data_IF_578309068149
#
_entry.id   IF_578309068149
#
_cell.length_a   1.000
_cell.length_b   1.000
_cell.length_c   1.000
_cell.angle_alpha   90.00
_cell.angle_beta   90.00
_cell.angle_gamma   90.00
#
_symmetry.space_group_name_H-M   'P 1'
#
loop_
_entity.id
_entity.type
_entity.pdbx_description
1 polymer ?
#
# COMPACT_ATOMS: atom_id res chain seq x y z
N UNK A 1 -17.64 5.89 13.47
CA UNK A 1 -17.10 5.26 12.18
C UNK A 1 -16.72 6.90 11.80
N UNK A 2 -15.34 6.49 11.26
CA UNK A 2 -14.39 7.49 10.65
C UNK A 2 -14.76 7.90 9.42
N UNK A 3 -14.55 9.40 9.06
CA UNK A 3 -14.59 10.11 8.13
C UNK A 3 -13.74 9.17 6.90
N UNK A 4 -14.03 8.82 5.42
CA UNK A 4 -13.03 8.19 4.39
C UNK A 4 -11.96 9.32 4.73
N UNK A 5 -10.95 9.00 4.47
CA UNK A 5 -9.78 10.14 4.05
C UNK A 5 -10.34 10.75 3.06
N UNK A 6 -9.79 12.43 2.69
CA UNK A 6 -10.09 12.52 1.69
C UNK A 6 -9.21 11.59 0.09
N UNK A 7 -9.64 12.12 -0.96
CA UNK A 7 -9.12 10.87 -2.43
C UNK A 7 -7.94 11.93 -2.43
N UNK A 8 -7.22 11.17 -2.83
CA UNK A 8 -5.47 12.11 -3.37
C UNK A 8 -6.24 11.80 -4.86
N UNK A 9 -5.42 12.82 -5.51
CA UNK A 9 -5.44 12.74 -6.83
C UNK A 9 -4.42 12.44 -7.90
N UNK A 10 -5.15 11.13 -8.70
CA UNK A 10 -4.09 10.24 -9.24
C UNK A 10 -3.16 11.05 -9.84
N UNK A 11 -3.68 12.13 -10.52
CA UNK A 11 -2.98 12.89 -11.64
C UNK A 11 -1.68 13.53 -11.04
N UNK A 12 -1.59 13.57 -9.45
CA UNK A 12 -0.24 14.25 -9.35
C UNK A 12 0.80 14.05 -9.58
N UNK A 13 1.86 14.56 -9.46
CA UNK A 13 3.20 14.03 -9.88
C UNK A 13 3.24 13.32 -8.51
N UNK A 14 4.26 12.25 -8.80
CA UNK A 14 4.99 11.22 -8.07
C UNK A 14 4.82 11.72 -6.94
N UNK A 15 6.31 12.75 -6.56
CA UNK A 15 6.50 13.42 -5.53
C UNK A 15 5.65 13.82 -4.63
N UNK A 16 4.66 14.56 -4.99
CA UNK A 16 3.47 15.15 -4.68
C UNK A 16 2.04 14.35 -4.09
N UNK A 17 1.96 12.97 -5.03
CA UNK A 17 1.54 12.00 -4.25
C UNK A 17 1.77 10.87 -3.09
N UNK A 18 3.44 10.80 -2.95
CA UNK A 18 4.16 10.08 -2.09
C UNK A 18 3.65 11.39 -0.66
N UNK A 19 4.18 12.74 -1.08
CA UNK A 19 3.43 12.96 0.30
C UNK A 19 2.65 13.05 0.79
N UNK A 20 1.60 13.36 -0.42
CA UNK A 20 0.01 13.04 0.65
C UNK A 20 -0.36 11.56 0.93
N UNK A 21 0.08 10.63 0.55
CA UNK A 21 0.48 9.64 1.04
C UNK A 21 0.83 9.46 2.34
N UNK A 22 1.88 9.77 2.86
CA UNK A 22 2.20 10.33 4.09
C UNK A 22 1.61 11.08 4.63
N UNK A 23 0.93 12.05 4.50
CA UNK A 23 -0.22 12.75 5.30
C UNK A 23 -1.27 12.14 5.71
N UNK A 24 -1.37 10.90 4.77
CA UNK A 24 -3.29 10.08 5.12
C UNK A 24 -2.73 8.97 5.93
N UNK A 25 -1.66 8.30 5.83
CA UNK A 25 -1.21 6.87 6.90
C UNK A 25 -0.34 7.50 7.69
N UNK A 26 0.59 8.50 8.16
CA UNK A 26 1.72 8.65 8.65
C UNK A 26 2.77 8.80 8.50
N UNK A 27 3.44 9.63 8.82
CA UNK A 27 5.20 9.43 8.41
C UNK A 27 6.16 8.67 8.95
N UNK A 28 5.60 7.24 8.80
CA UNK A 28 6.25 6.01 8.91
C UNK A 28 6.23 4.93 7.85
N UNK A 29 7.52 4.22 8.06
CA UNK A 29 7.12 3.18 6.86
C UNK A 29 6.17 2.03 7.28
N UNK A 30 5.43 1.36 6.61
CA UNK A 30 4.59 0.88 6.53
C UNK A 30 4.53 -0.26 7.33
N UNK A 31 6.15 -0.90 6.74
CA UNK A 31 6.13 -2.56 6.69
C UNK A 31 6.69 -2.56 8.16
N UNK A 32 7.86 -1.92 8.36
CA UNK A 32 8.92 -1.78 9.73
C UNK A 32 8.07 -0.44 10.86
N UNK A 33 8.12 0.47 10.46
CA UNK A 33 7.09 1.59 11.27
C UNK A 33 8.24 2.57 11.14
N UNK A 34 9.97 2.47 11.11
CA UNK A 34 10.61 3.11 10.91
C UNK A 34 10.24 4.83 10.64
N UNK A 35 10.10 5.76 11.76
CA UNK A 35 9.49 7.05 11.25
C UNK A 35 10.98 7.82 9.89
N UNK A 36 10.02 8.58 9.43
CA UNK A 36 10.77 9.03 7.81
C UNK A 36 11.59 10.21 8.52
N UNK A 37 12.82 10.21 8.05
CA UNK A 37 13.71 11.14 8.58
C UNK A 37 14.41 11.97 7.20
N UNK A 38 14.32 13.60 6.60
CA UNK A 38 15.00 13.28 5.95
C UNK A 38 16.70 13.10 5.60
N UNK A 39 17.06 12.78 5.07
CA UNK A 39 18.91 12.50 4.54
C UNK A 39 18.60 10.92 5.39
N UNK A 40 17.91 10.34 6.13
CA UNK A 40 18.09 9.60 7.04
C UNK A 40 17.66 7.82 6.35
N UNK A 41 16.11 8.49 6.59
CA UNK A 41 15.08 7.17 6.05
C UNK A 41 13.81 8.39 5.21
N UNK A 42 14.56 8.21 3.91
CA UNK A 42 13.52 8.44 3.03
C UNK A 42 12.17 7.32 2.71
N UNK A 43 11.19 8.17 2.50
CA UNK A 43 10.31 7.53 1.89
C UNK A 43 9.98 7.01 0.49
N UNK A 44 9.51 6.11 0.11
CA UNK A 44 9.20 5.70 -1.18
C UNK A 44 7.79 5.15 -1.29
N UNK A 45 7.67 5.36 -3.01
CA UNK A 45 6.18 4.70 -3.16
C UNK A 45 6.41 2.68 -3.35
N UNK A 46 5.33 2.40 -3.08
CA UNK A 46 5.20 1.26 -2.48
C UNK A 46 3.78 1.02 -3.01
N UNK A 47 3.80 0.00 -4.09
CA UNK A 47 2.63 -0.83 -4.69
C UNK A 47 1.84 -1.81 -3.94
N UNK A 48 0.81 -1.69 -3.24
CA UNK A 48 0.17 -2.85 -2.19
C UNK A 48 0.10 -4.43 -3.36
N UNK A 49 -0.54 -3.98 -4.28
CA UNK A 49 -0.85 -5.31 -5.21
C UNK A 49 0.46 -4.87 -6.30
N UNK A 50 1.73 -5.35 -6.51
CA UNK A 50 2.54 -4.95 -7.34
C UNK A 50 2.30 -4.86 -8.81
N UNK A 51 3.05 -4.26 -9.28
CA UNK A 51 2.46 -3.54 -10.77
C UNK A 51 3.06 -4.63 -11.55
N UNK A 52 3.59 -5.70 -11.37
CA UNK A 52 3.97 -7.30 -12.40
C UNK A 52 2.53 -8.01 -12.19
N UNK A 53 1.58 -7.73 -10.91
CA UNK A 53 0.53 -8.71 -11.18
C UNK A 53 -0.89 -7.48 -11.71
N UNK A 54 -0.38 -6.32 -12.33
CA UNK A 54 -1.41 -5.00 -12.60
C UNK A 54 -2.04 -4.48 -11.62
N UNK A 55 -1.14 -3.87 -10.61
CA UNK A 55 -1.51 -3.20 -9.41
C UNK A 55 -1.45 -1.84 -10.50
N UNK A 56 -2.27 -0.92 -10.40
CA UNK A 56 -2.32 0.26 -10.87
C UNK A 56 -1.58 1.20 -10.34
N UNK A 57 -1.32 2.48 -10.84
CA UNK A 57 -0.48 3.69 -10.19
C UNK A 57 -1.68 4.59 -9.21
N UNK A 58 -2.69 4.17 -8.52
CA UNK A 58 -3.41 4.92 -7.96
C UNK A 58 -3.25 5.11 -6.50
N UNK A 59 -3.75 6.47 -5.70
CA UNK A 59 -3.31 6.42 -4.44
C UNK A 59 -3.94 5.26 -3.56
N UNK A 60 -5.22 4.76 -3.98
CA UNK A 60 -5.80 3.40 -2.87
C UNK A 60 -4.67 2.41 -3.45
N UNK A 61 -3.76 2.40 -4.37
CA UNK A 61 -2.92 1.35 -4.37
C UNK A 61 -1.71 1.64 -3.98
N UNK A 62 -1.36 2.70 -3.25
CA UNK A 62 0.16 3.49 -2.92
C UNK A 62 0.33 3.23 -1.88
N UNK A 63 1.46 3.51 -0.92
CA UNK A 63 1.73 3.03 0.76
C UNK A 63 2.91 3.83 0.64
N UNK A 64 3.53 4.49 1.57
CA UNK A 64 4.86 4.58 1.94
C UNK A 64 6.01 3.81 2.66
N UNK A 65 6.86 3.35 2.07
CA UNK A 65 7.52 2.68 2.75
C UNK A 65 9.59 2.94 2.47
N UNK A 66 10.32 2.71 3.49
CA UNK A 66 11.79 2.95 3.15
C UNK A 66 12.08 1.91 2.35
N UNK A 67 13.28 2.75 1.78
CA UNK A 67 13.59 1.91 0.73
C UNK A 67 14.47 0.72 1.10
N UNK A 68 15.06 0.60 2.13
CA UNK A 68 15.36 -1.00 2.08
C UNK A 68 13.98 -1.90 1.82
N UNK A 69 12.87 -1.64 2.69
CA UNK A 69 11.84 -2.70 3.21
C UNK A 69 11.44 -2.63 1.45
N UNK A 70 11.17 -1.92 1.03
CA UNK A 70 10.28 -1.70 -0.54
C UNK A 70 11.37 -2.69 -1.34
N UNK A 71 13.02 -2.60 -1.20
CA UNK A 71 13.37 -3.45 -2.34
C UNK A 71 13.38 -4.74 -1.50
N UNK A 72 13.58 -4.93 -0.13
CA UNK A 72 13.13 -6.65 0.70
C UNK A 72 12.05 -6.89 -0.08
N UNK A 73 10.63 -6.23 -0.03
CA UNK A 73 9.31 -7.19 -0.56
C UNK A 73 9.73 -7.82 -1.69
N UNK A 74 10.66 -6.56 -2.76
CA UNK A 74 10.28 -6.71 -4.13
C UNK A 74 8.74 -6.97 -4.64
N UNK A 75 8.42 -7.70 -5.12
CA UNK A 75 7.22 -8.63 -5.63
C UNK A 75 5.95 -9.62 -4.32
N UNK A 76 6.56 -9.36 -3.59
CA UNK A 76 6.02 -10.77 -2.72
C UNK A 76 4.30 -10.15 -2.23
N UNK A 77 3.33 -10.79 -2.36
CA UNK A 77 2.06 -10.84 -2.30
C UNK A 77 1.98 -10.20 -0.48
N UNK A 78 0.93 -9.15 -0.61
CA UNK A 78 0.87 -8.75 0.78
C UNK A 78 0.20 -9.59 1.59
N UNK A 79 -0.44 -10.27 1.84
CA UNK A 79 -0.57 -11.45 3.16
C UNK A 79 0.63 -11.92 3.13
N UNK A 80 1.29 -12.60 2.51
CA UNK A 80 2.52 -13.26 2.75
C UNK A 80 3.74 -12.06 3.09
N UNK A 81 3.55 -11.08 2.81
CA UNK A 81 4.79 -9.93 3.40
C UNK A 81 4.46 -9.78 4.97
N UNK A 82 2.85 -9.30 4.79
CA UNK A 82 2.90 -8.65 6.37
C UNK A 82 3.35 -10.18 6.84
N UNK A 83 3.04 -11.30 6.47
CA UNK A 83 4.01 -12.45 8.02
C UNK A 83 5.46 -12.42 7.84
N UNK A 84 5.97 -12.31 6.40
CA UNK A 84 7.63 -12.16 6.61
C UNK A 84 8.13 -10.97 7.66
N UNK A 85 6.63 -9.79 7.62
CA UNK A 85 7.47 -8.57 8.42
C UNK A 85 7.31 -9.58 10.07
N UNK A 86 6.10 -9.78 10.50
CA UNK A 86 6.00 -10.27 12.03
C UNK A 86 7.07 -10.99 11.78
N UNK A 87 7.21 -12.21 11.04
CA UNK A 87 8.48 -13.37 11.75
C UNK A 87 9.83 -12.11 11.68
N UNK A 88 10.22 -11.36 10.81
CA UNK A 88 11.12 -10.32 11.25
C UNK A 88 11.24 -9.50 12.71
N UNK A 89 10.36 -9.83 13.44
CA UNK A 89 10.13 -9.06 14.41
C UNK A 89 9.62 -7.20 14.34
N UNK A 90 9.11 -7.08 12.48
CA UNK A 90 8.52 -5.86 12.68
C UNK A 90 7.06 -5.84 13.15
N UNK A 91 6.34 -4.53 13.25
CA UNK A 91 5.11 -4.68 13.50
C UNK A 91 4.35 -3.70 11.95
N UNK A 92 4.28 -4.31 11.35
CA UNK A 92 3.84 -3.91 9.59
C UNK A 92 2.26 -2.96 10.19
N UNK A 93 2.19 -1.94 9.49
CA UNK A 93 0.57 -1.40 9.40
C UNK A 93 -0.21 -1.99 8.83
N UNK A 94 -0.92 -3.15 9.43
CA UNK A 94 -1.89 -4.39 9.04
C UNK A 94 -3.60 -3.11 8.58
N UNK A 95 -3.44 -2.13 9.12
CA UNK A 95 -4.45 -1.67 9.52
C UNK A 95 -4.64 -0.71 7.78
N UNK A 96 -3.62 -0.01 7.60
CA UNK A 96 -3.22 0.42 6.37
C UNK A 96 -3.06 0.08 4.90
N UNK A 97 -2.52 -1.34 5.25
CA UNK A 97 -2.41 -2.20 4.32
C UNK A 97 -4.00 -3.00 3.84
N UNK A 98 -4.85 -3.05 4.87
CA UNK A 98 -5.88 -3.92 4.92
C UNK A 98 -7.00 -2.50 4.18
N UNK A 99 -6.94 -1.56 4.70
CA UNK A 99 -7.63 -0.10 4.65
C UNK A 99 -7.56 0.30 3.09
N UNK A 100 -6.22 0.19 2.27
CA UNK A 100 -5.71 -0.22 0.81
C UNK A 100 -6.29 -0.95 0.16
N UNK A 101 -6.17 -2.49 0.38
CA UNK A 101 -6.42 -3.16 -0.31
C UNK A 101 -8.10 -3.07 -0.58
N UNK A 102 -8.88 -3.22 -0.05
CA UNK A 102 -10.70 -2.18 0.42
C UNK A 102 -10.73 -1.32 -0.48
N UNK A 103 -10.01 0.22 -0.33
CA UNK A 103 -10.30 0.67 -1.31
C UNK A 103 -10.18 0.70 -2.63
N UNK A 104 -8.64 -0.07 -2.76
CA UNK A 104 -8.92 -0.40 -4.28
C UNK A 104 -9.94 -1.11 -5.08
N UNK A 105 -10.00 -2.57 -3.87
CA UNK A 105 -11.46 -3.07 -4.79
C UNK A 105 -12.71 -1.98 -5.09
N UNK A 106 -12.88 -0.93 -4.12
CA UNK A 106 -13.72 -0.29 -4.55
C UNK A 106 -13.75 0.87 -5.43
N UNK A 107 -12.10 1.26 -5.82
CA UNK A 107 -12.38 2.29 -6.53
C UNK A 107 -12.34 1.43 -8.13
N UNK A 108 -11.62 0.11 -8.43
CA UNK A 108 -11.66 -0.90 -9.16
C UNK A 108 -12.73 -0.86 -10.00
N UNK A 109 -14.26 -0.81 -8.93
CA UNK A 109 -15.84 -1.72 -9.05
C UNK A 109 -15.94 0.15 -9.60
N UNK A 110 -15.71 1.54 -9.34
CA UNK A 110 -16.75 2.31 -9.65
C UNK A 110 -16.22 2.62 -10.82
N UNK A 111 -14.36 2.40 -11.38
CA UNK A 111 -13.65 2.39 -12.50
C UNK A 111 -13.61 1.53 -13.55
N UNK A 112 -13.69 0.14 -13.48
CA UNK A 112 -13.89 -1.01 -14.37
C UNK A 112 -12.01 -0.86 -14.75
N UNK A 113 -12.17 -1.89 -15.75
CA UNK A 113 -10.58 -2.42 -16.08
C UNK A 113 -10.15 -3.13 -15.01
N UNK A 114 -9.06 -3.67 -15.23
CA UNK A 114 -8.01 -3.88 -14.01
C UNK A 114 -8.14 -5.30 -13.64
N UNK A 115 -8.43 -5.95 -15.27
CA UNK A 115 -8.39 -7.18 -15.34
C UNK A 115 -7.89 -8.66 -14.12
N UNK A 116 -6.38 -8.07 -14.68
CA UNK A 116 -5.37 -8.70 -13.71
C UNK A 116 -5.04 -8.49 -12.62
N UNK A 117 -5.78 -7.31 -12.06
CA UNK A 117 -5.55 -6.99 -10.29
C UNK A 117 -6.59 -7.88 -9.54
N UNK A 118 -7.61 -7.66 -10.25
CA UNK A 118 -8.66 -8.18 -9.84
C UNK A 118 -9.19 -9.36 -8.98
N UNK A 119 -8.57 -10.73 -9.67
CA UNK A 119 -8.55 -12.01 -9.08
C UNK A 119 -7.80 -11.58 -7.88
N UNK A 120 -6.21 -11.50 -8.27
CA UNK A 120 -5.41 -11.33 -7.41
C UNK A 120 -5.34 -10.86 -5.85
N UNK A 121 -6.44 -9.34 -6.48
CA UNK A 121 -6.76 -8.40 -5.23
C UNK A 121 -7.38 -8.95 -4.22
N UNK A 122 -8.60 -9.82 -4.94
CA UNK A 122 -9.92 -11.27 -4.75
C UNK A 122 -9.26 -11.79 -3.83
N UNK A 123 -8.16 -12.19 -3.90
CA UNK A 123 -7.11 -13.70 -3.07
C UNK A 123 -6.68 -13.53 -2.20
N UNK A 124 -6.20 -11.70 -2.34
CA UNK A 124 -5.18 -11.54 -1.20
C UNK A 124 -6.08 -11.20 0.33
N UNK A 125 -7.65 -10.42 -0.44
CA UNK A 125 -8.42 -10.10 0.85
C UNK A 125 -8.87 -11.38 1.18
N UNK A 126 -9.43 -12.82 0.36
CA UNK A 126 -9.70 -13.47 1.40
C UNK A 126 -8.79 -14.02 2.39
N UNK A 127 -7.49 -14.18 1.99
CA UNK A 127 -6.21 -14.66 2.83
C UNK A 127 -6.02 -13.89 4.09
N UNK A 128 -6.78 -12.43 4.10
CA UNK A 128 -6.85 -11.48 4.97
C UNK A 128 -7.84 -11.72 5.65
N UNK A 129 -9.25 -12.81 5.36
CA UNK A 129 -10.21 -12.38 6.21
C UNK A 129 -11.21 -11.81 5.66
N UNK A 130 -10.80 -10.56 4.30
CA UNK A 130 -11.73 -8.96 4.39
C UNK A 130 -12.87 -9.52 3.63
N UNK A 131 -12.65 -10.74 2.64
CA UNK A 131 -14.11 -10.91 1.66
C UNK A 131 -14.48 -12.00 1.93
#
# INVERSE_FOLDING_TARGET
MGARSPRIDASLPRAERLRRIVERDGAECVWCRRPFEPGRTEPSLEHVVPRLKGGPAWPENEVAACRRDNRARGHIAPAAWLEECERRGWQPRRDVIEARLLDLRDAIAQRGGQRRARPYLDGQLRRLGLA
#
